data_IF_531070512303
#
_entry.id   IF_531070512303
#
_cell.length_a   1.000
_cell.length_b   1.000
_cell.length_c   1.000
_cell.angle_alpha   90.00
_cell.angle_beta   90.00
_cell.angle_gamma   90.00
#
_symmetry.space_group_name_H-M   'P 1'
#
loop_
_entity.id
_entity.type
_entity.pdbx_description
1 polymer ?
#
# COMPACT_ATOMS: atom_id res chain seq x y z
N UNK A 1 3.90 -9.13 -11.13
CA UNK A 1 2.57 -8.68 -11.32
C UNK A 1 2.58 -7.14 -10.52
N UNK A 2 3.71 -6.43 -10.58
CA UNK A 2 3.52 -5.07 -9.72
C UNK A 2 2.43 -4.19 -10.00
N UNK A 3 1.74 -4.36 -10.84
CA UNK A 3 0.63 -3.13 -11.25
C UNK A 3 -0.89 -3.30 -10.89
N UNK A 4 -1.04 -5.04 -10.89
CA UNK A 4 -2.56 -5.40 -10.28
C UNK A 4 -2.34 -5.21 -8.70
N UNK A 5 -1.62 -5.20 -8.07
CA UNK A 5 -0.94 -5.44 -6.88
C UNK A 5 -0.45 -3.91 -6.08
N UNK A 6 0.21 -3.13 -7.05
CA UNK A 6 -0.41 -1.51 -6.86
C UNK A 6 -1.57 -1.04 -6.82
N UNK A 7 -3.04 -1.39 -7.39
CA UNK A 7 -3.61 -0.68 -7.27
C UNK A 7 -4.83 -1.07 -5.91
N UNK A 8 -4.07 -2.67 -6.16
CA UNK A 8 -4.89 -3.01 -4.66
C UNK A 8 -4.51 -2.19 -3.19
N UNK A 9 -3.06 -1.64 -3.48
CA UNK A 9 -2.44 -1.20 -2.33
C UNK A 9 -3.13 0.49 -2.10
N UNK A 10 -2.96 0.98 -3.63
CA UNK A 10 -3.88 2.38 -3.64
C UNK A 10 -5.12 2.54 -2.60
N UNK A 11 -6.33 1.46 -3.65
CA UNK A 11 -7.58 1.21 -2.77
C UNK A 11 -7.56 1.00 -1.41
N UNK A 12 -6.46 0.11 -0.60
CA UNK A 12 -6.25 0.25 0.84
C UNK A 12 -6.14 1.49 1.31
N UNK A 13 -5.21 2.24 0.75
CA UNK A 13 -5.04 3.54 1.19
C UNK A 13 -6.04 4.30 1.28
N UNK A 14 -6.89 4.24 0.11
CA UNK A 14 -7.86 5.26 0.36
C UNK A 14 -8.96 4.75 1.78
N UNK A 15 -9.07 3.50 1.96
CA UNK A 15 -10.42 2.74 2.43
C UNK A 15 -9.71 3.28 3.84
N UNK A 16 -8.45 2.97 3.94
CA UNK A 16 -8.15 3.82 5.28
C UNK A 16 -8.23 5.16 5.71
N UNK A 17 -7.96 6.01 4.43
CA UNK A 17 -8.30 7.46 4.80
C UNK A 17 -9.73 7.68 5.59
N UNK A 18 -10.62 6.84 4.47
CA UNK A 18 -11.86 6.81 4.88
C UNK A 18 -12.33 6.62 6.25
N UNK A 19 -12.11 5.21 6.84
CA UNK A 19 -11.96 4.75 8.52
C UNK A 19 -11.51 5.68 9.20
N UNK A 20 -9.89 6.56 8.93
CA UNK A 20 -9.54 6.99 9.93
C UNK A 20 -10.19 8.34 9.79
N UNK A 21 -10.66 8.99 8.53
CA UNK A 21 -11.56 9.96 9.10
C UNK A 21 -13.10 10.04 9.43
N UNK A 22 -13.37 8.85 9.38
CA UNK A 22 -14.64 8.08 10.46
C UNK A 22 -14.57 8.21 12.01
N UNK A 23 -13.56 8.56 12.37
CA UNK A 23 -13.12 8.11 13.63
C UNK A 23 -13.65 6.86 13.93
N UNK A 24 -13.35 5.80 13.30
CA UNK A 24 -13.25 4.18 13.72
C UNK A 24 -12.23 3.47 14.06
N UNK A 25 -10.95 4.06 13.74
CA UNK A 25 -9.68 3.47 13.67
C UNK A 25 -9.10 4.06 15.20
N UNK A 26 -8.75 3.40 16.28
CA UNK A 26 -8.04 3.70 17.36
C UNK A 26 -6.68 4.45 17.13
N UNK A 27 -5.92 5.27 17.75
CA UNK A 27 -4.33 5.40 17.73
C UNK A 27 -3.89 4.10 17.60
N UNK A 28 -3.60 3.40 18.17
CA UNK A 28 -2.83 1.94 17.78
C UNK A 28 -3.15 1.40 16.19
N UNK A 29 -4.09 1.52 16.38
CA UNK A 29 -4.55 0.40 15.11
C UNK A 29 -4.07 1.58 13.84
N UNK A 30 -4.11 2.91 13.90
CA UNK A 30 -4.15 3.40 12.95
C UNK A 30 -2.35 3.40 12.30
N UNK A 31 -1.43 3.58 13.37
CA UNK A 31 0.04 2.95 13.16
C UNK A 31 0.10 1.88 12.72
N UNK A 32 -1.03 0.24 12.75
CA UNK A 32 -0.80 -0.68 12.14
C UNK A 32 -1.26 -0.66 10.84
N UNK A 33 -2.33 0.18 10.73
CA UNK A 33 -2.70 0.14 8.94
C UNK A 33 -1.71 0.85 8.10
N UNK A 34 -0.97 1.95 8.84
CA UNK A 34 0.00 2.94 8.24
C UNK A 34 1.26 1.66 7.68
N UNK A 35 1.69 0.92 8.46
CA UNK A 35 3.04 -0.08 8.32
C UNK A 35 2.07 -0.61 7.27
N UNK A 36 1.33 -1.37 7.47
CA UNK A 36 0.44 -2.21 6.13
C UNK A 36 0.95 -1.58 5.00
N UNK A 37 0.22 -0.34 4.90
CA UNK A 37 -0.20 0.03 3.46
C UNK A 37 1.28 0.44 3.02
N UNK A 38 2.06 0.75 3.76
CA UNK A 38 4.17 0.88 3.82
C UNK A 38 4.11 -0.33 2.62
N UNK A 39 4.36 -1.68 3.81
CA UNK A 39 4.49 -2.61 3.34
C UNK A 39 4.38 -3.12 1.89
N UNK A 40 3.02 -2.78 2.13
CA UNK A 40 2.26 -2.92 0.45
C UNK A 40 2.87 -2.06 -0.48
N UNK A 41 2.67 -0.60 0.15
CA UNK A 41 3.64 0.15 -1.60
C UNK A 41 4.76 -0.84 -1.79
N UNK A 42 6.03 -0.52 -0.33
CA UNK A 42 7.28 -1.24 -1.01
C UNK A 42 7.26 -2.17 -1.66
N UNK A 43 6.47 -3.61 -1.31
CA UNK A 43 6.99 -4.70 -2.45
C UNK A 43 6.30 -4.62 -3.42
N UNK A 44 5.29 -3.49 -3.58
CA UNK A 44 5.35 -3.23 -5.01
C UNK A 44 5.98 -3.42 -6.08
N UNK A 45 6.79 -1.92 -5.15
CA UNK A 45 7.65 -1.04 -6.00
C UNK A 45 9.33 -2.31 -6.05
N UNK A 46 9.55 -2.97 -5.00
CA UNK A 46 10.56 -4.41 -5.07
C UNK A 46 10.08 -4.99 -6.44
N UNK A 47 9.20 -5.40 -6.49
CA UNK A 47 8.51 -6.47 -7.71
C UNK A 47 8.43 -5.50 -9.10
N UNK A 48 8.35 -4.38 -9.25
CA UNK A 48 8.23 -3.41 -10.30
C UNK A 48 10.10 -3.52 -10.48
N UNK A 49 10.90 -2.91 -9.71
CA UNK A 49 12.57 -3.01 -10.29
C UNK A 49 12.41 -4.44 -10.86
N UNK A 50 12.18 -5.13 -11.01
CA UNK A 50 12.38 -6.46 -11.02
C UNK A 50 11.51 -6.49 -12.35
N UNK A 51 11.08 -6.02 -13.28
CA UNK A 51 10.52 -5.89 -14.25
C UNK A 51 10.95 -5.17 -15.40
N UNK A 52 10.90 -5.64 -16.62
CA UNK A 52 11.37 -5.36 -17.57
C UNK A 52 11.54 -3.43 -17.93
N UNK A 53 10.22 -3.15 -17.25
CA UNK A 53 9.85 -1.45 -17.52
C UNK A 53 10.13 -1.06 -15.98
N UNK A 54 10.61 -1.35 -14.93
CA UNK A 54 11.59 -1.25 -14.15
C UNK A 54 13.13 -1.00 -13.65
N UNK A 55 13.15 -1.23 -14.83
CA UNK A 55 14.96 -1.02 -15.52
C UNK A 55 15.61 -2.72 -14.91
N UNK A 56 15.47 -3.48 -14.79
CA UNK A 56 15.88 -4.88 -14.97
C UNK A 56 15.98 -4.94 -16.21
N UNK A 57 17.49 -4.60 -16.78
CA UNK A 57 18.21 -5.20 -17.53
C UNK A 57 19.03 -6.37 -17.23
#
# INVERSE_FOLDING_TARGET
MALPAYDQCIKASHVFNLLDARGVISVTERQSYIMRVRELAKACGEAWVHTEAGGAS
#
